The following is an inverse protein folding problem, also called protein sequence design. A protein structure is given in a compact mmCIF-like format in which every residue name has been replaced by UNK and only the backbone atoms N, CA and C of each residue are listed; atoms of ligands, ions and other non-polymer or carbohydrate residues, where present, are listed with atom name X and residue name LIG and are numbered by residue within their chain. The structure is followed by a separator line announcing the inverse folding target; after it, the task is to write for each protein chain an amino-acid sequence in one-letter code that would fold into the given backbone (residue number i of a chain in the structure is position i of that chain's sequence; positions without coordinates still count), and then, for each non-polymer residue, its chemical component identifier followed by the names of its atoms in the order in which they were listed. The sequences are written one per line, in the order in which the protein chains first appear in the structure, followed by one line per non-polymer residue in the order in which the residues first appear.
data_IF_468455775251
#
_entry.id   IF_468455775251
#
_cell.length_a   1.000
_cell.length_b   1.000
_cell.length_c   1.000
_cell.angle_alpha   90.00
_cell.angle_beta   90.00
_cell.angle_gamma   90.00
#
_symmetry.space_group_name_H-M   'P 1'
#
loop_
_entity.id
_entity.type
_entity.pdbx_description
1 polymer ?
#
# COMPACT_ATOMS: atom_id res chain seq x y z
N UNK A 1 81.94 -25.25 -45.82
CA UNK A 1 80.66 -25.82 -45.23
C UNK A 1 80.23 -25.05 -44.21
N UNK A 2 79.08 -25.16 -44.35
CA UNK A 2 78.41 -24.56 -43.18
C UNK A 2 77.24 -25.09 -42.73
N UNK A 3 77.04 -25.85 -41.32
CA UNK A 3 76.14 -26.46 -41.04
C UNK A 3 75.07 -25.78 -40.86
N UNK A 4 73.77 -25.69 -41.05
CA UNK A 4 72.75 -25.74 -41.14
C UNK A 4 72.10 -25.57 -38.97
N UNK A 5 71.34 -24.80 -38.89
CA UNK A 5 70.67 -25.49 -37.26
C UNK A 5 69.35 -25.80 -37.69
N UNK A 6 68.45 -26.68 -36.84
CA UNK A 6 67.31 -26.69 -37.35
C UNK A 6 66.60 -26.25 -36.73
N UNK A 7 65.36 -25.81 -37.27
CA UNK A 7 64.03 -24.81 -36.29
C UNK A 7 63.10 -25.93 -36.00
N UNK A 8 62.95 -26.03 -34.48
CA UNK A 8 62.07 -26.52 -34.17
C UNK A 8 61.14 -25.33 -33.38
N UNK A 9 59.77 -25.96 -34.17
CA UNK A 9 58.14 -25.46 -34.14
C UNK A 9 57.44 -25.79 -32.92
N UNK A 10 57.81 -24.90 -31.86
CA UNK A 10 56.72 -25.23 -30.89
C UNK A 10 55.35 -24.41 -30.86
N UNK A 11 54.50 -25.65 -31.24
CA UNK A 11 52.67 -25.61 -31.25
C UNK A 11 52.40 -25.31 -29.85
N UNK A 12 52.56 -24.45 -29.67
CA UNK A 12 51.70 -23.54 -28.29
C UNK A 12 49.64 -23.58 -28.81
N UNK A 13 49.45 -24.87 -28.21
CA UNK A 13 47.88 -24.92 -27.59
C UNK A 13 47.38 -23.66 -27.16
N UNK A 14 46.80 -23.00 -27.77
CA UNK A 14 45.93 -22.29 -26.95
C UNK A 14 44.27 -22.74 -26.51
N UNK A 15 44.08 -23.03 -24.96
CA UNK A 15 43.04 -23.90 -24.59
C UNK A 15 42.44 -22.37 -24.38
N UNK A 16 41.16 -22.18 -25.54
CA UNK A 16 40.12 -21.34 -25.21
C UNK A 16 39.15 -21.61 -24.09
N UNK A 17 38.87 -21.32 -22.90
CA UNK A 17 37.85 -21.48 -22.09
C UNK A 17 36.58 -21.01 -22.49
N UNK A 18 35.65 -21.51 -23.19
CA UNK A 18 34.58 -21.05 -23.51
C UNK A 18 33.39 -21.14 -22.12
N UNK A 19 34.02 -19.53 -21.22
CA UNK A 19 33.10 -20.13 -20.04
C UNK A 19 31.30 -19.42 -20.80
N UNK A 20 30.52 -20.29 -20.65
CA UNK A 20 29.16 -20.23 -20.94
C UNK A 20 28.76 -19.99 -19.54
N UNK A 21 28.35 -18.60 -19.86
CA UNK A 21 27.94 -18.26 -18.60
C UNK A 21 26.05 -18.39 -19.09
N UNK A 22 25.62 -19.49 -17.97
CA UNK A 22 24.10 -19.76 -17.78
C UNK A 22 23.61 -18.78 -17.20
N UNK A 23 23.36 -17.77 -17.76
CA UNK A 23 22.02 -16.75 -17.53
C UNK A 23 20.61 -17.81 -16.85
N UNK A 24 20.53 -18.35 -15.48
CA UNK A 24 19.31 -18.93 -15.48
C UNK A 24 18.40 -17.77 -15.43
N UNK A 25 17.35 -17.48 -16.13
CA UNK A 25 16.33 -16.87 -16.64
C UNK A 25 15.23 -17.86 -15.78
N UNK A 26 15.19 -17.38 -14.22
CA UNK A 26 14.51 -17.94 -13.40
C UNK A 26 12.90 -17.62 -13.80
N UNK A 27 12.23 -18.68 -14.46
CA UNK A 27 10.85 -17.95 -15.04
C UNK A 27 10.12 -17.97 -13.28
N UNK A 28 9.51 -16.85 -13.42
CA UNK A 28 8.31 -16.93 -12.31
C UNK A 28 7.74 -18.62 -12.21
N UNK A 29 7.48 -18.77 -11.14
CA UNK A 29 6.85 -20.25 -10.61
C UNK A 29 5.38 -20.13 -10.64
N UNK A 30 4.39 -20.96 -11.25
CA UNK A 30 3.18 -20.57 -11.53
C UNK A 30 2.68 -19.99 -10.01
N UNK A 31 2.25 -18.41 -10.54
CA UNK A 31 1.57 -17.77 -9.60
C UNK A 31 0.02 -18.36 -9.10
N UNK A 32 0.12 -18.22 -7.78
CA UNK A 32 -1.84 -18.65 -7.34
C UNK A 32 -2.61 -17.60 -7.94
N UNK A 33 -4.16 -18.77 -8.55
CA UNK A 33 -4.63 -18.10 -9.32
C UNK A 33 -5.60 -17.06 -8.01
N UNK A 34 -6.16 -15.71 -8.56
CA UNK A 34 -6.97 -14.71 -8.23
C UNK A 34 -7.64 -15.46 -7.65
N UNK A 35 -8.43 -15.16 -5.79
CA UNK A 35 -9.49 -15.37 -5.70
C UNK A 35 -10.96 -15.63 -6.01
N UNK A 36 -11.44 -16.56 -5.98
CA UNK A 36 -13.05 -16.72 -6.38
C UNK A 36 -13.68 -15.45 -5.59
N UNK A 37 -15.25 -15.18 -6.45
CA UNK A 37 -15.43 -14.13 -5.86
C UNK A 37 -16.13 -14.85 -4.44
N UNK A 38 -17.10 -15.81 -4.53
CA UNK A 38 -17.92 -16.76 -3.48
C UNK A 38 -16.35 -17.02 -1.83
N UNK A 39 -15.08 -16.63 -2.22
CA UNK A 39 -13.72 -17.09 -1.14
C UNK A 39 -13.80 -15.16 -1.08
N UNK A 40 -13.97 -14.20 -1.90
CA UNK A 40 -13.94 -13.10 -1.54
C UNK A 40 -15.16 -12.77 -0.25
N UNK A 41 -16.56 -12.77 -0.58
CA UNK A 41 -17.68 -12.97 -0.09
C UNK A 41 -17.41 -13.34 1.18
N UNK A 42 -16.82 -14.63 1.13
CA UNK A 42 -16.39 -15.47 2.39
C UNK A 42 -15.73 -14.81 3.47
N UNK A 43 -14.60 -13.88 2.87
CA UNK A 43 -13.71 -13.36 3.82
C UNK A 43 -14.57 -11.86 4.41
N UNK A 44 -15.15 -11.40 3.92
CA UNK A 44 -15.90 -10.15 4.03
C UNK A 44 -17.22 -10.17 5.04
N UNK A 45 -17.62 -11.55 4.85
CA UNK A 45 -19.18 -12.01 5.72
C UNK A 45 -18.32 -12.56 7.05
N UNK A 46 -16.98 -13.04 7.09
CA UNK A 46 -16.62 -13.64 8.00
C UNK A 46 -17.32 -12.99 9.51
N UNK A 47 -17.60 -14.19 10.29
CA UNK A 47 -18.34 -13.65 11.82
C UNK A 47 -17.96 -13.46 12.72
N UNK A 48 -16.22 -13.26 12.61
CA UNK A 48 -14.93 -13.13 13.45
C UNK A 48 -14.58 -11.46 13.36
N UNK A 49 -14.67 -10.80 11.99
CA UNK A 49 -14.64 -9.51 11.87
C UNK A 49 -15.19 -8.36 13.03
N UNK A 50 -14.59 -7.34 13.10
CA UNK A 50 -15.20 -6.74 13.96
C UNK A 50 -16.47 -5.80 13.56
N UNK A 51 -17.61 -5.23 14.34
CA UNK A 51 -18.52 -4.57 14.10
C UNK A 51 -18.06 -3.42 13.84
N UNK A 52 -17.42 -2.68 14.17
CA UNK A 52 -16.96 -1.50 13.32
C UNK A 52 -16.50 -0.87 12.28
N UNK A 53 -16.07 -2.87 11.48
CA UNK A 53 -15.22 -3.03 10.48
C UNK A 53 -16.60 -3.33 9.31
N UNK A 54 -17.33 -3.83 9.63
CA UNK A 54 -18.87 -3.82 9.11
C UNK A 54 -19.68 -3.02 8.71
N UNK A 55 -19.58 -1.85 9.57
CA UNK A 55 -19.84 -0.77 9.00
C UNK A 55 -19.06 0.17 8.79
N UNK A 56 -18.00 -0.01 8.33
CA UNK A 56 -16.76 1.03 7.03
C UNK A 56 -17.45 -0.25 5.74
N UNK A 57 -17.97 -1.26 5.68
CA UNK A 57 -17.94 -2.26 4.58
C UNK A 57 -18.86 -1.45 3.08
N UNK A 58 -19.98 -0.83 3.72
CA UNK A 58 -20.47 0.35 2.70
C UNK A 58 -20.17 1.11 2.58
N UNK A 59 -19.22 2.07 2.85
CA UNK A 59 -18.53 3.35 2.85
C UNK A 59 -17.26 2.15 1.18
N UNK A 60 -16.85 1.64 2.27
CA UNK A 60 -14.84 0.37 1.69
C UNK A 60 -15.48 -0.24 0.48
N UNK A 61 -16.55 -0.95 0.31
CA UNK A 61 -17.04 -1.87 -0.58
C UNK A 61 -15.87 -3.04 -0.75
N UNK A 62 -15.87 -3.50 -0.24
CA UNK A 62 -14.43 -4.46 0.81
C UNK A 62 -14.31 -5.85 -0.77
N UNK A 63 -15.22 -6.33 -0.84
CA UNK A 63 -15.65 -7.38 -2.07
C UNK A 63 -14.94 -6.63 -3.13
N UNK A 64 -15.58 -5.14 -3.68
CA UNK A 64 -14.88 -5.00 -5.47
C UNK A 64 -13.54 -4.87 -4.48
N UNK A 65 -13.09 -3.81 -3.55
CA UNK A 65 -11.68 -3.83 -3.25
C UNK A 65 -11.12 -4.94 -3.63
N UNK A 66 -11.43 -5.82 -3.26
CA UNK A 66 -10.22 -7.08 -2.78
C UNK A 66 -10.19 -8.21 -4.21
N UNK A 67 -11.69 -7.81 -5.13
CA UNK A 67 -11.50 -8.31 -6.60
C UNK A 67 -10.50 -7.27 -7.23
N UNK A 68 -10.60 -6.10 -7.16
CA UNK A 68 -10.03 -5.01 -7.90
C UNK A 68 -8.51 -5.21 -7.81
N UNK A 69 -7.79 -5.31 -6.81
CA UNK A 69 -6.68 -4.90 -6.16
C UNK A 69 -6.00 -6.65 -6.79
N UNK A 70 -7.01 -7.91 -6.85
CA UNK A 70 -6.53 -9.03 -7.17
C UNK A 70 -5.58 -9.51 -6.40
N UNK A 71 -5.85 -10.00 -5.20
CA UNK A 71 -5.14 -10.64 -3.34
C UNK A 71 -5.13 -12.30 -4.39
N UNK A 72 -3.28 -12.72 -3.78
CA UNK A 72 -3.68 -13.97 -3.93
C UNK A 72 -3.15 -14.41 -3.05
N UNK A 73 -3.36 -16.06 -2.27
CA UNK A 73 -2.86 -16.57 -1.02
C UNK A 73 -1.15 -17.08 -1.86
N UNK A 74 -0.54 -16.53 -0.45
CA UNK A 74 1.00 -16.69 -0.31
C UNK A 74 1.62 -15.74 -0.45
N UNK A 75 0.80 -14.07 -0.84
CA UNK A 75 1.33 -12.68 -1.42
C UNK A 75 2.19 -12.43 -0.12
N UNK A 76 3.08 -11.87 -0.44
CA UNK A 76 3.94 -11.03 0.87
C UNK A 76 3.24 -9.52 0.62
N UNK A 77 2.43 -8.98 1.20
CA UNK A 77 2.26 -7.17 1.29
C UNK A 77 2.55 -6.48 2.43
N UNK A 78 2.65 -4.92 1.90
CA UNK A 78 2.68 -4.06 2.89
C UNK A 78 1.16 -3.08 2.34
N UNK A 79 0.81 -3.01 3.89
CA UNK A 79 -0.50 -1.74 3.51
C UNK A 79 0.05 -0.74 4.22
N UNK A 80 0.18 0.37 3.76
CA UNK A 80 1.31 1.64 3.92
C UNK A 80 0.01 2.57 4.78
N UNK A 81 0.37 2.99 5.93
CA UNK A 81 -0.45 4.07 6.63
C UNK A 81 -1.45 3.38 7.00
N UNK A 82 -1.20 1.91 7.58
CA UNK A 82 -2.47 1.02 7.94
C UNK A 82 -3.79 1.41 8.81
N UNK A 83 -3.08 2.29 9.53
CA UNK A 83 -4.17 2.78 10.73
C UNK A 83 -4.89 1.67 11.77
N UNK A 84 -5.56 1.76 12.14
CA UNK A 84 -6.57 0.61 12.61
C UNK A 84 -6.39 -0.62 11.97
N UNK A 85 -6.11 -1.17 10.75
CA UNK A 85 -5.56 -1.96 9.92
C UNK A 85 -6.80 -3.05 9.36
N UNK A 86 -7.85 -2.44 9.09
CA UNK A 86 -9.34 -2.42 8.49
C UNK A 86 -8.61 -2.86 6.96
N UNK A 87 -8.32 -2.57 6.05
CA UNK A 87 -7.04 -2.79 4.92
C UNK A 87 -5.95 -4.46 5.21
N UNK A 88 -5.36 -3.82 6.24
CA UNK A 88 -4.31 -4.62 6.19
C UNK A 88 -5.20 -6.52 6.74
N UNK A 89 -6.10 -6.23 7.40
CA UNK A 89 -6.55 -7.66 7.98
C UNK A 89 -7.56 -8.06 6.71
N UNK A 90 -8.15 -7.64 5.95
CA UNK A 90 -8.80 -7.89 4.78
C UNK A 90 -7.93 -8.65 4.03
N UNK A 91 -6.85 -7.80 3.96
CA UNK A 91 -5.42 -8.73 2.61
C UNK A 91 -4.90 -9.55 3.53
N UNK A 92 -5.03 -9.79 4.80
CA UNK A 92 -4.21 -10.84 5.28
C UNK A 92 -5.04 -12.45 5.28
N UNK A 93 -6.29 -12.16 5.85
CA UNK A 93 -7.03 -13.00 5.44
C UNK A 93 -7.61 -13.71 3.68
N UNK A 94 -6.83 -12.60 2.99
CA UNK A 94 -7.08 -12.89 1.70
C UNK A 94 -5.85 -13.85 1.20
N UNK A 95 -4.68 -13.47 1.35
CA UNK A 95 -3.67 -13.99 1.58
C UNK A 95 -3.04 -15.12 2.06
N UNK A 96 -3.95 -15.84 3.36
CA UNK A 96 -4.11 -16.72 3.90
C UNK A 96 -2.70 -17.31 4.94
N UNK A 97 -2.73 -18.71 5.49
CA UNK A 97 -1.44 -18.49 6.79
C UNK A 97 0.01 -18.63 5.69
N UNK A 98 -0.01 -18.54 4.35
CA UNK A 98 1.23 -18.57 3.93
C UNK A 98 1.50 -17.50 3.36
N UNK A 99 0.72 -16.54 3.20
CA UNK A 99 0.86 -14.90 2.90
C UNK A 99 1.52 -14.37 4.65
N UNK A 100 2.11 -12.71 3.95
CA UNK A 100 2.50 -12.07 4.89
C UNK A 100 1.64 -10.56 4.87
N UNK A 101 1.33 -10.05 5.41
CA UNK A 101 0.67 -8.65 5.59
C UNK A 101 1.70 -7.72 6.64
N UNK A 102 2.51 -7.14 6.07
CA UNK A 102 2.99 -6.05 6.79
C UNK A 102 1.86 -4.32 6.88
N UNK A 103 1.66 -4.15 8.16
CA UNK A 103 0.96 -2.96 8.17
C UNK A 103 2.07 -1.73 8.80
N UNK A 104 2.28 -0.89 7.52
CA UNK A 104 2.86 -0.15 8.40
C UNK A 104 2.51 1.40 9.23
N UNK A 105 2.84 1.99 9.56
CA UNK A 105 2.45 2.99 10.67
C UNK A 105 4.02 4.06 11.09
N UNK A 106 4.01 5.46 10.93
CA UNK A 106 4.95 6.30 11.10
C UNK A 106 5.12 5.96 12.52
N UNK A 107 7.14 6.65 12.91
CA UNK A 107 6.75 6.71 14.30
C UNK A 107 6.11 7.71 14.88
N UNK A 108 5.61 7.72 16.49
CA UNK A 108 4.76 8.37 17.28
C UNK A 108 6.06 9.57 17.58
N UNK A 109 5.60 10.94 17.60
CA UNK A 109 6.31 11.44 18.15
C UNK A 109 6.12 11.04 19.77
N UNK A 110 7.09 11.15 20.55
CA UNK A 110 7.45 11.11 22.19
C UNK A 110 5.96 12.13 22.26
N UNK A 111 5.20 11.59 23.22
CA UNK A 111 3.74 12.21 23.42
C UNK A 111 3.57 13.97 23.67
N UNK A 112 3.57 14.72 22.63
CA UNK A 112 2.75 16.44 22.74
C UNK A 112 1.83 15.82 23.26
N UNK A 113 1.55 16.92 24.15
CA UNK A 113 0.11 16.83 25.02
C UNK A 113 -0.85 16.82 23.10
N UNK A 114 -1.79 16.68 23.80
CA UNK A 114 -3.38 16.23 22.81
C UNK A 114 -3.38 18.22 22.11
N UNK A 115 -3.06 18.58 21.26
CA UNK A 115 -2.92 19.48 20.60
C UNK A 115 -4.66 20.34 20.76
N UNK A 116 -5.11 20.77 22.15
CA UNK A 116 -6.41 21.63 21.88
C UNK A 116 -6.77 21.90 20.58
N UNK A 117 -7.79 21.71 19.98
CA UNK A 117 -8.44 22.45 18.90
C UNK A 117 -8.18 23.75 19.20
N UNK A 118 -7.56 24.88 18.59
CA UNK A 118 -7.26 26.07 18.94
C UNK A 118 -8.60 27.13 18.29
N UNK A 119 -9.55 27.03 18.85
CA UNK A 119 -10.86 27.62 18.77
C UNK A 119 -11.89 26.98 19.47
N UNK A 120 -11.96 26.34 20.41
CA UNK A 120 -13.33 25.59 21.78
C UNK A 120 -13.11 26.72 22.62
N UNK A 121 -14.53 27.44 21.99
CA UNK A 121 -15.44 28.54 22.82
C UNK A 121 -15.31 27.55 24.09
N UNK A 122 -15.33 28.12 25.18
CA UNK A 122 -15.04 27.59 26.41
C UNK A 122 -17.21 27.01 26.61
N UNK A 123 -17.00 25.86 27.06
CA UNK A 123 -18.73 24.89 27.13
C UNK A 123 -19.56 25.70 28.15
N UNK A 124 -20.36 26.97 27.60
CA UNK A 124 -21.81 26.32 28.14
C UNK A 124 -22.17 25.21 28.89
N UNK A 125 -22.66 25.40 30.00
CA UNK A 125 -23.09 23.97 31.13
C UNK A 125 -24.13 23.74 30.96
N UNK A 126 -24.65 22.73 30.17
CA UNK A 126 -25.27 22.38 29.71
C UNK A 126 -25.67 20.89 29.23
N UNK A 127 -26.08 19.45 29.96
CA UNK A 127 -26.30 18.34 29.55
C UNK A 127 -25.16 17.11 29.59
N UNK A 128 -25.72 15.99 30.37
CA UNK A 128 -24.87 14.92 30.72
C UNK A 128 -23.86 14.96 29.17
N UNK A 129 -21.98 14.35 29.79
CA UNK A 129 -21.65 13.83 28.89
C UNK A 129 -21.98 12.92 28.10
N UNK A 130 -22.03 12.61 26.84
CA UNK A 130 -22.30 11.68 26.10
C UNK A 130 -20.57 11.07 26.55
N UNK A 131 -21.16 9.73 26.52
CA UNK A 131 -19.61 9.01 26.59
C UNK A 131 -18.75 8.75 25.71
N UNK A 132 -17.69 9.90 25.67
CA UNK A 132 -16.93 9.79 25.24
C UNK A 132 -16.18 8.79 24.07
N UNK A 133 -16.49 8.35 23.08
CA UNK A 133 -16.16 7.59 22.36
C UNK A 133 -14.09 7.19 22.86
N UNK A 134 -14.20 5.81 23.50
CA UNK A 134 -12.47 5.48 23.41
C UNK A 134 -11.73 6.39 22.31
N UNK A 135 -10.47 7.13 22.74
CA UNK A 135 -9.34 6.90 21.39
C UNK A 135 -8.82 6.27 20.82
N UNK A 136 -8.82 6.46 19.60
CA UNK A 136 -8.27 5.42 18.78
C UNK A 136 -7.17 4.61 19.01
N UNK A 137 -7.26 3.49 19.22
CA UNK A 137 -5.56 2.80 19.59
C UNK A 137 -4.40 3.00 18.34
N UNK A 138 -3.41 2.94 19.34
CA UNK A 138 -2.06 3.55 18.44
C UNK A 138 -2.07 2.45 17.15
N UNK A 139 -2.07 2.12 16.08
CA UNK A 139 -1.71 1.55 14.76
C UNK A 139 -1.10 -0.03 14.83
N UNK A 140 0.10 0.32 15.72
CA UNK A 140 0.87 -1.07 15.91
C UNK A 140 0.07 -1.78 17.12
N UNK A 141 -0.26 -1.28 18.12
CA UNK A 141 -1.42 -1.81 18.81
C UNK A 141 -2.55 -2.45 17.92
N UNK A 142 -3.50 -2.01 17.50
CA UNK A 142 -4.49 -2.35 17.02
C UNK A 142 -4.02 -3.43 16.10
N UNK A 143 -2.86 -3.46 15.20
CA UNK A 143 -2.71 -4.17 14.52
C UNK A 143 -1.82 -5.72 15.19
N UNK A 144 -1.51 -5.40 15.76
CA UNK A 144 -0.83 -6.46 16.73
C UNK A 144 -2.28 -7.36 17.73
N UNK A 145 -3.04 -6.13 18.63
CA UNK A 145 -4.18 -7.33 18.32
C UNK A 145 -5.46 -7.79 17.12
N UNK A 146 -5.39 -7.62 16.36
CA UNK A 146 -6.03 -8.43 14.86
C UNK A 146 -5.40 -9.44 14.48
N UNK A 147 -3.75 -9.51 14.44
CA UNK A 147 -3.06 -10.48 14.76
C UNK A 147 -3.36 -11.79 15.97
N UNK A 148 -3.69 -11.39 16.79
CA UNK A 148 -4.84 -12.43 17.29
C UNK A 148 -5.51 -13.37 17.20
N UNK A 149 -6.57 -13.06 15.82
CA UNK A 149 -7.16 -13.99 15.62
C UNK A 149 -6.63 -14.39 14.71
N UNK A 150 -6.89 -15.86 14.43
CA UNK A 150 -6.23 -17.08 13.70
C UNK A 150 -6.34 -16.72 12.14
N UNK A 151 -7.32 -15.94 11.74
CA UNK A 151 -8.12 -16.00 10.40
C UNK A 151 -6.83 -14.70 9.72
N UNK A 152 -6.22 -13.85 10.78
CA UNK A 152 -5.24 -12.48 10.51
C UNK A 152 -3.96 -13.18 11.34
N UNK A 153 -3.67 -13.76 11.58
CA UNK A 153 -2.03 -14.21 12.22
C UNK A 153 -1.12 -13.82 11.76
N UNK A 154 -1.38 -14.11 10.46
CA UNK A 154 -0.03 -13.24 9.34
C UNK A 154 0.17 -11.56 8.97
N UNK A 155 -0.78 -11.03 10.09
CA UNK A 155 -0.36 -9.54 10.35
C UNK A 155 0.84 -9.14 10.99
N UNK A 156 2.04 -8.34 10.69
CA UNK A 156 3.17 -7.74 11.18
C UNK A 156 2.95 -6.23 11.68
N UNK A 157 3.06 -5.96 12.81
CA UNK A 157 2.89 -4.21 12.83
C UNK A 157 4.29 -4.13 12.22
N UNK A 158 4.42 -2.64 11.45
CA UNK A 158 5.71 -1.98 11.23
C UNK A 158 5.56 -0.40 12.11
N UNK A 159 6.40 0.04 12.22
CA UNK A 159 7.06 1.16 12.32
C UNK A 159 7.69 1.81 12.05
N UNK A 160 7.62 2.34 10.76
CA UNK A 160 8.73 3.12 9.66
C UNK A 160 8.32 4.53 9.49
N UNK A 161 9.68 5.34 9.07
CA UNK A 161 8.70 6.51 8.23
C UNK A 161 8.08 6.48 6.99
N UNK A 162 7.54 7.53 6.43
CA UNK A 162 6.80 7.03 4.78
C UNK A 162 7.77 7.02 4.01
N UNK A 163 8.91 7.88 4.07
CA UNK A 163 10.03 8.16 3.12
C UNK A 163 10.86 6.61 2.61
N UNK A 164 10.77 5.97 4.28
CA UNK A 164 11.47 4.62 4.50
C UNK A 164 10.44 3.23 4.67
N UNK A 165 9.39 3.33 3.96
CA UNK A 165 7.87 2.16 5.10
C UNK A 165 8.63 0.62 4.98
N UNK A 166 9.24 0.22 4.51
CA UNK A 166 9.34 -1.20 3.95
C UNK A 166 10.74 -1.79 4.93
N UNK A 167 10.60 -2.59 6.00
CA UNK A 167 11.44 -3.57 6.45
C UNK A 167 12.81 -4.07 5.31
N UNK A 168 13.88 -3.99 6.18
CA UNK A 168 14.86 -4.16 5.57
C UNK A 168 15.55 -5.20 4.93
N UNK A 169 14.72 -6.24 4.87
CA UNK A 169 14.79 -7.61 4.55
C UNK A 169 13.56 -7.84 3.53
N UNK A 170 12.40 -6.85 2.92
CA UNK A 170 12.10 -6.73 2.23
C UNK A 170 11.95 -5.20 1.26
N UNK A 171 13.00 -4.66 1.32
CA UNK A 171 13.40 -3.38 0.55
C UNK A 171 13.87 -3.94 -1.02
N UNK A 172 14.33 -4.91 -1.18
CA UNK A 172 14.31 -5.19 -2.90
C UNK A 172 13.80 -6.49 -3.19
N UNK A 173 12.69 -5.97 -4.17
CA UNK A 173 12.00 -7.16 -4.52
C UNK A 173 11.41 -8.50 -3.47
N UNK A 174 11.41 -7.83 -2.77
CA UNK A 174 10.38 -8.71 -1.39
C UNK A 174 8.98 -8.57 -1.25
N UNK A 175 8.34 -7.93 -1.89
CA UNK A 175 7.05 -7.45 -1.92
C UNK A 175 6.38 -7.83 -3.33
N UNK A 176 4.83 -8.82 -2.81
CA UNK A 176 4.29 -8.82 -4.72
C UNK A 176 2.92 -7.48 -4.62
N UNK A 177 2.49 -6.96 -3.48
CA UNK A 177 1.59 -5.97 -3.27
C UNK A 177 2.28 -5.10 -2.21
N UNK A 178 1.32 -3.80 -2.81
CA UNK A 178 1.87 -2.37 -1.73
C UNK A 178 0.20 -1.94 -2.09
N UNK A 179 -1.07 -1.39 -0.88
CA UNK A 179 -1.70 -0.59 -0.83
C UNK A 179 -1.35 0.51 0.29
N UNK A 180 -2.33 1.78 -0.53
CA UNK A 180 -1.79 2.72 0.13
C UNK A 180 -3.60 3.19 0.23
N UNK A 181 -3.87 3.58 1.23
CA UNK A 181 -5.95 3.70 1.29
C UNK A 181 -5.94 4.44 2.02
N UNK A 182 -6.36 5.91 1.32
CA UNK A 182 -6.93 7.16 1.64
C UNK A 182 -6.14 7.99 2.39
N UNK A 183 -4.92 7.62 1.98
CA UNK A 183 -3.42 8.80 2.89
C UNK A 183 -2.66 9.54 2.32
N UNK A 184 -2.61 9.00 0.29
CA UNK A 184 -1.44 9.88 -0.17
C UNK A 184 -1.55 11.40 0.07
N UNK A 185 -2.99 11.76 -0.01
CA UNK A 185 -3.31 12.88 -0.08
C UNK A 185 -2.94 13.63 1.27
N UNK A 186 -3.00 13.19 2.38
CA UNK A 186 -2.50 13.95 3.34
C UNK A 186 -1.07 14.31 3.54
N UNK A 187 -0.15 13.13 2.94
CA UNK A 187 1.60 13.64 2.59
C UNK A 187 1.89 14.54 2.26
N UNK A 188 0.73 15.66 1.68
CA UNK A 188 1.11 16.95 1.19
C UNK A 188 1.29 17.92 2.36
N UNK A 189 0.33 18.09 2.99
CA UNK A 189 0.15 18.88 4.32
C UNK A 189 1.17 18.50 5.42
N UNK A 190 1.36 16.87 5.60
CA UNK A 190 2.49 16.50 6.21
C UNK A 190 3.94 16.50 6.02
N UNK A 191 4.47 17.23 4.95
CA UNK A 191 5.84 17.45 4.38
C UNK A 191 6.35 16.16 4.12
N UNK A 192 5.71 14.86 4.02
CA UNK A 192 6.54 13.83 3.23
C UNK A 192 6.81 14.21 2.09
N UNK A 193 8.14 13.13 2.09
CA UNK A 193 8.93 13.15 0.51
C UNK A 193 8.20 12.09 -0.27
N UNK A 194 6.85 12.58 -0.81
CA UNK A 194 5.92 11.45 -1.57
C UNK A 194 7.24 10.82 -3.04
N UNK A 195 7.92 11.25 -3.21
CA UNK A 195 8.89 10.90 -4.36
C UNK A 195 10.21 9.41 -3.88
N UNK A 196 10.47 10.09 -2.47
CA UNK A 196 11.07 9.20 -2.13
C UNK A 196 10.45 7.63 -1.30
N UNK A 197 9.08 8.19 -1.13
CA UNK A 197 7.56 6.93 -0.70
C UNK A 197 7.45 5.95 -1.82
N UNK A 198 7.65 6.72 -3.04
CA UNK A 198 6.83 6.13 -4.41
C UNK A 198 8.54 4.96 -4.94
N UNK A 199 9.94 5.89 -4.58
CA UNK A 199 10.96 5.11 -4.81
C UNK A 199 10.72 4.09 -3.89
N UNK A 200 11.02 4.00 -2.98
CA UNK A 200 11.02 3.18 -2.00
C UNK A 200 10.21 1.97 -1.88
N UNK A 201 8.56 1.89 -2.42
CA UNK A 201 7.61 1.35 -2.63
C UNK A 201 7.80 0.72 -3.96
N UNK A 202 8.39 1.64 -5.23
CA UNK A 202 9.16 0.74 -6.32
C UNK A 202 10.22 -0.18 -6.22
N UNK A 203 11.26 0.15 -5.12
CA UNK A 203 12.43 -0.94 -4.86
C UNK A 203 12.16 -2.29 -4.46
N UNK A 204 11.02 -1.94 -3.29
CA UNK A 204 10.70 -3.16 -2.99
C UNK A 204 9.31 -4.23 -3.44
N UNK A 205 8.92 -3.61 -4.31
CA UNK A 205 8.41 -4.51 -5.47
C UNK A 205 8.79 -5.81 -6.37
N UNK A 206 8.57 -6.40 -6.01
CA UNK A 206 9.08 -7.78 -7.68
C UNK A 206 8.26 -6.79 -8.61
N UNK A 207 9.30 -7.76 -9.91
CA UNK A 207 8.46 -7.12 -11.07
C UNK A 207 7.24 -7.90 -11.42
N UNK A 208 6.61 -6.88 -11.96
CA UNK A 208 5.36 -7.46 -11.90
C UNK A 208 4.54 -7.29 -10.45
N UNK A 209 5.21 -6.48 -9.52
CA UNK A 209 4.41 -6.23 -8.21
C UNK A 209 3.98 -5.19 -8.75
N UNK A 210 2.80 -5.15 -7.00
CA UNK A 210 1.54 -4.21 -7.49
C UNK A 210 1.46 -3.36 -6.36
N UNK A 211 1.05 -1.95 -7.50
CA UNK A 211 0.80 -0.89 -6.09
C UNK A 211 -0.62 -0.10 -6.42
N UNK A 212 -1.41 -0.59 -4.82
CA UNK A 212 -2.72 0.23 -5.36
C UNK A 212 -3.28 1.31 -4.58
N UNK A 213 -3.35 2.39 -4.96
CA UNK A 213 -3.94 3.53 -4.16
C UNK A 213 -4.96 3.90 -4.44
N UNK A 214 -6.52 4.68 -3.12
CA UNK A 214 -7.06 4.71 -3.31
C UNK A 214 -7.39 6.34 -2.97
N UNK A 215 -8.31 7.00 -3.03
CA UNK A 215 -8.03 8.21 -2.77
C UNK A 215 -9.08 9.49 -3.02
N UNK A 216 -8.94 10.31 -2.17
CA UNK A 216 -9.94 10.90 -2.63
C UNK A 216 -10.06 12.22 -3.62
N UNK A 217 -11.41 12.34 -4.38
CA UNK A 217 -10.85 12.71 -5.95
C UNK A 217 -11.09 13.92 -4.94
N UNK A 218 -9.63 15.10 -5.64
CA UNK A 218 -9.77 16.68 -5.77
C UNK A 218 -10.05 17.15 -7.04
N UNK A 219 -10.18 18.49 -6.94
CA UNK A 219 -10.84 19.68 -8.17
C UNK A 219 -9.83 18.89 -9.39
N UNK A 220 -10.17 19.10 -11.00
CA UNK A 220 -8.96 19.63 -11.76
C UNK A 220 -8.48 20.92 -11.63
N UNK A 221 -6.76 20.68 -11.64
CA UNK A 221 -6.01 21.66 -11.73
C UNK A 221 -5.48 22.33 -9.81
N UNK A 222 -5.75 21.52 -8.91
CA UNK A 222 -5.88 21.92 -7.57
C UNK A 222 -4.37 20.94 -7.72
N UNK A 223 -4.40 20.12 -8.22
CA UNK A 223 -3.09 18.80 -8.09
C UNK A 223 -3.16 18.31 -6.42
N UNK A 224 -2.19 18.31 -5.26
CA UNK A 224 -1.84 18.46 -4.13
C UNK A 224 -2.61 19.62 -3.02
N UNK A 225 -2.51 20.80 -3.54
CA UNK A 225 -2.79 22.48 -2.65
C UNK A 225 -4.22 21.78 -1.62
N UNK A 226 -4.85 21.65 -1.92
CA UNK A 226 -6.04 20.91 -1.26
C UNK A 226 -5.85 19.67 -0.17
N UNK A 227 -4.70 19.45 0.19
CA UNK A 227 -4.36 18.65 0.79
C UNK A 227 -5.04 18.50 2.48
N UNK A 228 -4.48 19.79 3.18
CA UNK A 228 -4.46 20.04 4.57
C UNK A 228 -5.78 20.88 4.65
N UNK A 229 -6.58 21.07 3.60
CA UNK A 229 -7.89 21.85 3.54
C UNK A 229 -9.43 20.78 3.28
N UNK A 230 -9.31 20.32 2.47
CA UNK A 230 -10.13 19.60 2.16
C UNK A 230 -10.11 18.02 2.35
N UNK A 231 -8.55 17.79 1.96
CA UNK A 231 -8.10 16.21 2.44
C UNK A 231 -8.50 15.76 1.11
N UNK A 232 -8.32 15.99 0.10
CA UNK A 232 -8.49 15.95 -1.30
C UNK A 232 -7.12 15.58 -1.99
N UNK A 233 -6.85 15.02 -3.39
CA UNK A 233 -6.18 15.01 -4.45
C UNK A 233 -6.33 14.97 -5.64
N UNK A 234 -5.57 15.42 -6.65
CA UNK A 234 -6.42 15.35 -7.71
C UNK A 234 -5.58 14.44 -8.56
N UNK A 235 -6.26 13.28 -9.25
CA UNK A 235 -6.08 12.03 -9.86
C UNK A 235 -4.96 11.92 -10.65
N UNK A 236 -5.49 13.23 -11.85
CA UNK A 236 -4.01 12.92 -12.32
C UNK A 236 -2.70 13.30 -12.10
N UNK A 237 -2.61 14.04 -10.88
CA UNK A 237 -1.20 14.76 -10.22
C UNK A 237 -1.02 13.42 -9.24
N UNK A 238 -1.60 12.62 -8.64
CA UNK A 238 -1.45 11.60 -7.63
C UNK A 238 -0.63 10.20 -8.84
N UNK A 239 -1.44 9.84 -10.17
CA UNK A 239 -0.95 9.37 -11.26
C UNK A 239 0.30 9.63 -11.57
N UNK A 240 0.71 10.71 -12.04
CA UNK A 240 1.95 11.32 -12.49
C UNK A 240 3.45 11.33 -11.48
N UNK A 241 2.80 11.73 -10.27
CA UNK A 241 3.91 11.49 -9.57
C UNK A 241 4.31 9.73 -8.93
N UNK A 242 3.28 8.77 -9.06
CA UNK A 242 3.51 7.24 -9.15
C UNK A 242 4.44 7.08 -10.20
N UNK A 243 3.52 7.27 -11.40
CA UNK A 243 4.36 6.88 -12.74
C UNK A 243 6.04 7.30 -12.81
N UNK A 244 6.36 8.49 -12.47
CA UNK A 244 7.43 8.97 -12.13
C UNK A 244 8.46 8.50 -11.82
N UNK A 245 7.96 7.42 -10.82
CA UNK A 245 9.04 6.29 -10.00
C UNK A 245 8.98 5.30 -10.53
N UNK A 246 8.62 5.13 -12.09
CA UNK A 246 9.22 3.84 -12.62
C UNK A 246 7.44 2.95 -13.05
N UNK A 247 6.72 3.09 -12.43
CA UNK A 247 5.48 2.68 -12.43
C UNK A 247 4.81 2.88 -13.75
N UNK A 248 3.31 1.72 -14.29
CA UNK A 248 2.66 1.91 -14.91
C UNK A 248 1.15 1.52 -14.60
N UNK A 249 0.68 2.88 -15.16
CA UNK A 249 -0.63 2.09 -14.41
C UNK A 249 -1.77 1.14 -15.59
N UNK A 250 -2.14 0.19 -14.73
CA UNK A 250 -2.90 -1.01 -15.57
C UNK A 250 -4.18 -0.76 -15.12
N UNK A 251 -5.35 -0.34 -14.31
CA UNK A 251 -6.32 -0.57 -14.17
C UNK A 251 -6.64 1.03 -13.56
N UNK A 252 -7.94 1.04 -13.61
CA UNK A 252 -8.73 2.17 -12.56
C UNK A 252 -10.15 1.12 -12.01
N UNK A 253 -10.41 1.40 -10.79
CA UNK A 253 -11.28 1.14 -10.20
C UNK A 253 -12.37 2.55 -10.17
N UNK A 254 -14.00 2.19 -10.36
CA UNK A 254 -15.00 3.09 -10.46
C UNK A 254 -16.10 2.85 -9.64
N UNK A 255 -15.60 1.50 -8.25
CA UNK A 255 -16.86 1.34 -7.88
C UNK A 255 -17.05 2.53 -6.46
N UNK A 256 -16.24 3.26 -6.27
CA UNK A 256 -16.04 4.22 -5.55
C UNK A 256 -16.33 5.77 -5.51
N UNK A 257 -16.56 5.73 -7.02
CA UNK A 257 -17.04 7.35 -7.48
C UNK A 257 -18.36 7.80 -7.05
N UNK A 258 -18.50 8.79 -6.61
CA UNK A 258 -19.82 9.86 -6.39
C UNK A 258 -19.56 10.95 -7.25
N UNK A 259 -20.21 10.86 -8.82
CA UNK A 259 -20.19 12.17 -9.35
C UNK A 259 -21.24 13.10 -8.98
N UNK A 260 -22.01 13.19 -7.66
CA UNK A 260 -22.41 13.99 -7.02
C UNK A 260 -21.69 15.20 -6.16
N UNK A 261 -20.80 14.13 -5.62
CA UNK A 261 -19.69 15.23 -4.83
C UNK A 261 -19.61 16.39 -5.53
N UNK A 262 -19.56 17.44 -5.47
CA UNK A 262 -19.24 18.56 -5.73
C UNK A 262 -17.25 19.12 -5.40
N UNK A 263 -16.85 18.13 -4.57
CA UNK A 263 -15.30 17.68 -4.29
C UNK A 263 -14.72 19.31 -3.90
N UNK A 264 -15.95 20.41 -2.80
CA UNK A 264 -15.39 21.96 -2.69
C UNK A 264 -15.03 21.74 -1.44
N UNK A 265 -15.43 20.50 -0.67
CA UNK A 265 -15.49 20.45 1.40
C UNK A 265 -15.07 19.16 1.53
N UNK A 266 -14.22 19.30 2.82
CA UNK A 266 -13.92 18.15 3.37
C UNK A 266 -14.92 17.06 3.35
N UNK A 267 -16.15 17.40 4.16
CA UNK A 267 -17.35 16.83 4.20
C UNK A 267 -18.45 17.64 3.07
N UNK A 268 -19.54 16.53 1.83
CA UNK A 268 -19.85 17.12 1.28
C UNK A 268 -21.56 17.18 2.11
N UNK A 269 -21.86 18.44 1.22
CA UNK A 269 -23.43 18.93 1.87
C UNK A 269 -24.38 19.05 1.05
N UNK A 270 -25.59 18.07 0.76
CA UNK A 270 -25.78 17.72 2.05
C UNK A 270 -24.82 16.51 2.07
N UNK A 271 -24.90 15.38 3.44
CA UNK A 271 -24.09 14.50 3.63
C UNK A 271 -23.65 13.03 3.02
N UNK A 272 -22.93 13.46 1.92
CA UNK A 272 -22.63 12.08 1.13
C UNK A 272 -21.81 11.46 1.40
N UNK A 273 -21.25 10.14 0.44
CA UNK A 273 -19.44 9.58 0.02
C UNK A 273 -18.79 10.97 -0.61
N UNK A 274 -17.65 11.03 -0.11
CA UNK A 274 -16.56 11.94 -1.04
C UNK A 274 -16.72 11.03 -2.41
N UNK A 275 -16.36 11.64 -3.82
CA UNK A 275 -16.12 10.89 -4.78
C UNK A 275 -14.14 10.62 -4.39
N UNK A 276 -14.44 8.92 -5.03
CA UNK A 276 -12.70 8.65 -4.47
C UNK A 276 -12.56 7.78 -5.71
N UNK A 277 -11.46 7.72 -6.01
CA UNK A 277 -10.79 6.84 -7.12
C UNK A 277 -9.75 5.96 -6.41
N UNK A 278 -9.93 4.62 -7.65
CA UNK A 278 -9.11 3.83 -6.99
C UNK A 278 -8.06 3.22 -8.13
N UNK A 279 -6.89 3.35 -8.20
CA UNK A 279 -5.81 3.33 -9.08
C UNK A 279 -4.99 1.90 -8.79
N UNK A 280 -4.65 1.23 -10.21
CA UNK A 280 -3.86 0.18 -9.74
C UNK A 280 -2.19 0.36 -10.48
N UNK A 281 -1.13 0.07 -9.81
CA UNK A 281 -0.09 0.43 -11.01
C UNK A 281 0.83 -0.90 -10.84
N UNK A 282 1.52 -1.61 -11.88
CA UNK A 282 2.14 -2.38 -11.56
C UNK A 282 4.01 -1.81 -11.88
N UNK A 283 5.18 -2.41 -11.28
CA UNK A 283 6.61 -2.28 -11.30
C UNK A 283 6.72 -3.48 -12.88
N UNK A 284 7.31 -2.38 -13.47
CA UNK A 284 7.44 -3.24 -14.98
C UNK A 284 8.85 -4.73 -14.80
#
# INVERSE_FOLDING_TARGET
MPIRPAFALTRTLALACLALALAACSTPGPQAPALSQARIDAIVASPDRSEADRRNDARRKPQAMLAFIGVRPGMVALDLSAAGGYTTELIARATGPTGRVYGQSPPRPPASRPAQPEGAASPLPMGAPAAASPAPRPSPVALAERAKNPNASNIVAVVRPFEDPVPLELASNGLDLVTLMFNYHDFGHMGVDRAAVNRAVFAALKPGGLYVIADHSGRPGTGISESGTLHRIEQSFLRAEVERAGFRLVDEGNFLRNPADPRDRNTPEPPQPKDEFVLKFVKP
#
